data_IF_728721067626
#
_entry.id   IF_728721067626
#
_cell.length_a   1.000
_cell.length_b   1.000
_cell.length_c   1.000
_cell.angle_alpha   90.00
_cell.angle_beta   90.00
_cell.angle_gamma   90.00
#
_symmetry.space_group_name_H-M   'P 1'
#
loop_
_entity.id
_entity.type
_entity.pdbx_description
1 polymer ?
#
# COMPACT_ATOMS: atom_id res chain seq x y z
N UNK A 1 12.93 35.54 -6.60
CA UNK A 1 11.79 35.83 -7.03
C UNK A 1 11.02 37.01 -6.83
N UNK A 2 10.50 37.30 -5.18
CA UNK A 2 9.76 38.14 -4.98
C UNK A 2 11.09 39.79 -4.76
N UNK A 3 11.98 39.76 -4.22
CA UNK A 3 12.98 40.34 -4.34
C UNK A 3 13.55 40.93 -6.19
N UNK A 4 13.77 39.98 -6.68
CA UNK A 4 13.90 40.73 -8.02
C UNK A 4 12.63 41.49 -9.03
N UNK A 5 11.74 41.55 -8.08
CA UNK A 5 10.23 42.37 -8.54
C UNK A 5 9.91 43.74 -7.56
N UNK A 6 10.95 43.45 -6.85
CA UNK A 6 10.36 44.50 -5.20
C UNK A 6 9.28 44.52 -4.11
N UNK A 7 8.50 42.84 -4.51
CA UNK A 7 7.20 42.92 -3.47
C UNK A 7 7.77 42.23 -2.28
N UNK A 8 7.08 42.90 -1.52
CA UNK A 8 7.19 42.14 0.11
C UNK A 8 6.24 41.17 0.61
N UNK A 9 4.90 41.44 -0.29
CA UNK A 9 3.97 40.44 -0.04
C UNK A 9 3.05 40.18 -1.37
N UNK A 10 2.60 38.80 -1.20
CA UNK A 10 1.58 38.38 -2.18
C UNK A 10 0.36 37.64 -1.63
N UNK A 11 -0.86 37.68 -2.37
CA UNK A 11 -1.83 37.05 -1.81
C UNK A 11 -2.79 37.14 -2.79
N UNK A 12 -3.31 35.80 -2.62
CA UNK A 12 -4.69 35.60 -3.67
C UNK A 12 -5.40 34.81 -2.94
N UNK A 13 -6.73 35.15 -3.34
CA UNK A 13 -8.22 35.01 -2.12
C UNK A 13 -9.27 34.62 -3.65
N UNK A 14 -9.76 33.13 -3.05
CA UNK A 14 -10.30 33.04 -3.57
C UNK A 14 -11.36 32.07 -2.92
N UNK A 15 -12.80 31.29 -3.80
CA UNK A 15 -14.11 31.00 -2.66
C UNK A 15 -13.54 29.55 -2.36
N UNK A 16 -12.22 28.55 -2.87
CA UNK A 16 -11.91 27.63 -2.78
C UNK A 16 -10.22 27.50 -2.39
N UNK A 17 -9.58 28.24 -2.87
CA UNK A 17 -8.02 28.69 -2.45
C UNK A 17 -7.77 29.95 -1.97
N UNK A 18 -7.11 29.99 -0.89
CA UNK A 18 -6.11 31.29 -0.58
C UNK A 18 -4.87 30.79 -0.18
N UNK A 19 -4.26 32.02 -1.13
CA UNK A 19 -2.73 31.66 -0.70
C UNK A 19 -1.85 32.59 -0.40
N UNK A 20 -0.76 32.69 0.50
CA UNK A 20 -0.09 33.80 0.73
C UNK A 20 1.46 34.07 0.83
N UNK A 21 2.39 35.01 0.46
CA UNK A 21 3.42 35.01 0.84
C UNK A 21 3.89 36.19 1.19
N UNK A 22 5.16 36.07 2.63
CA UNK A 22 5.07 37.48 3.01
C UNK A 22 6.74 36.83 2.81
N UNK A 23 7.55 38.29 2.52
CA UNK A 23 8.97 38.15 2.63
C UNK A 23 9.17 39.41 3.51
N UNK A 24 10.18 39.32 4.42
CA UNK A 24 10.89 39.90 5.03
C UNK A 24 12.74 39.62 5.04
N UNK A 25 13.46 40.61 5.57
CA UNK A 25 15.21 40.65 5.42
C UNK A 25 15.55 39.36 6.33
N UNK A 26 14.65 38.58 7.52
CA UNK A 26 15.27 37.82 8.15
C UNK A 26 14.28 36.10 7.78
N UNK A 27 13.47 36.64 7.17
CA UNK A 27 12.70 35.38 6.85
C UNK A 27 11.23 35.64 5.80
N UNK A 28 11.16 34.40 5.25
CA UNK A 28 9.86 34.01 4.69
C UNK A 28 8.67 33.55 5.02
N UNK A 29 7.57 33.46 4.96
CA UNK A 29 6.31 32.60 4.84
C UNK A 29 5.37 32.81 4.08
N UNK A 30 5.20 31.38 3.79
CA UNK A 30 3.86 31.24 2.96
C UNK A 30 2.82 30.68 3.15
N UNK A 31 1.83 30.19 3.08
CA UNK A 31 0.78 29.89 3.31
C UNK A 31 -0.01 29.41 2.35
N UNK A 32 -1.04 28.42 2.34
CA UNK A 32 -2.18 28.05 1.28
C UNK A 32 -3.35 27.25 1.80
N UNK A 33 -4.46 27.40 1.87
CA UNK A 33 -5.71 26.60 2.16
C UNK A 33 -6.74 26.72 1.43
N UNK A 34 -6.76 25.46 0.95
CA UNK A 34 -7.83 24.35 -0.18
C UNK A 34 -8.88 24.24 0.92
N UNK A 35 -10.41 24.63 0.72
CA UNK A 35 -11.45 24.18 0.74
C UNK A 35 -12.66 23.79 -0.10
N UNK A 36 -12.83 22.72 -0.06
CA UNK A 36 -14.01 22.10 -1.01
C UNK A 36 -14.89 21.16 -0.40
N UNK A 37 -15.81 21.17 -0.31
CA UNK A 37 -16.97 20.36 0.72
C UNK A 37 -16.56 20.01 2.16
N UNK A 38 -16.35 18.85 2.13
CA UNK A 38 -16.26 18.32 3.45
C UNK A 38 -14.39 18.17 3.62
N UNK A 39 -13.63 18.39 2.07
CA UNK A 39 -12.39 18.62 2.64
C UNK A 39 -11.31 19.77 2.74
N UNK A 40 -10.60 19.93 3.14
CA UNK A 40 -9.28 20.53 3.64
C UNK A 40 -7.87 20.60 3.13
N UNK A 41 -7.04 21.26 2.38
CA UNK A 41 -5.77 21.20 2.40
C UNK A 41 -5.10 22.42 3.05
N UNK A 42 -4.18 22.06 4.04
CA UNK A 42 -3.59 23.52 4.17
C UNK A 42 -1.89 23.74 4.14
N UNK A 43 -1.05 24.35 3.47
CA UNK A 43 0.43 24.19 3.76
C UNK A 43 0.59 25.61 4.23
N UNK A 44 2.04 25.40 4.98
CA UNK A 44 2.46 26.38 5.92
C UNK A 44 3.77 26.09 5.24
N UNK A 45 4.72 27.53 5.04
CA UNK A 45 6.06 27.40 5.14
C UNK A 45 6.63 28.55 6.11
N UNK A 46 8.17 28.06 6.27
CA UNK A 46 8.46 28.79 6.95
C UNK A 46 10.17 29.22 6.36
N UNK A 47 10.70 29.83 5.78
CA UNK A 47 12.53 29.76 6.17
C UNK A 47 13.07 30.96 6.30
N UNK A 48 14.15 31.07 6.78
CA UNK A 48 15.26 31.94 6.85
C UNK A 48 16.46 31.31 6.56
N UNK A 49 17.82 31.97 6.86
CA UNK A 49 19.06 31.83 6.62
C UNK A 49 19.31 30.56 7.01
N UNK A 50 19.38 30.06 7.89
CA UNK A 50 19.64 28.28 8.28
C UNK A 50 18.74 27.53 8.64
N UNK A 51 17.23 27.50 8.30
CA UNK A 51 16.20 26.48 8.59
C UNK A 51 14.96 27.04 7.26
N UNK A 52 14.84 25.90 7.29
CA UNK A 52 13.04 25.76 6.12
C UNK A 52 12.68 24.46 6.59
N UNK A 53 11.16 24.89 6.67
CA UNK A 53 9.95 24.16 7.40
C UNK A 53 8.77 24.29 6.60
N UNK A 54 8.24 23.06 6.44
CA UNK A 54 6.83 22.99 5.48
C UNK A 54 5.87 22.24 6.74
N UNK A 55 4.86 22.10 6.89
CA UNK A 55 3.49 21.53 7.33
C UNK A 55 2.75 21.62 6.29
N UNK A 56 2.25 20.40 5.90
CA UNK A 56 1.02 19.92 5.00
C UNK A 56 -0.16 19.65 6.06
N UNK A 57 -1.02 20.07 6.04
CA UNK A 57 -2.38 19.17 6.54
C UNK A 57 -3.04 18.51 5.47
N UNK A 58 -4.04 17.74 5.58
CA UNK A 58 -4.93 17.44 4.76
C UNK A 58 -6.17 16.71 5.81
N UNK A 59 -7.62 16.95 5.44
CA UNK A 59 -8.33 16.52 6.09
C UNK A 59 -9.66 16.40 5.12
N UNK A 60 -9.97 14.90 5.06
CA UNK A 60 -11.28 14.73 4.16
C UNK A 60 -11.87 13.26 4.13
N UNK A 61 -12.06 12.57 3.97
CA UNK A 61 -12.69 11.05 4.46
C UNK A 61 -11.28 10.58 4.76
N UNK A 62 -10.29 11.33 4.27
CA UNK A 62 -8.89 10.36 5.61
C UNK A 62 -8.13 11.88 5.68
N UNK A 63 -6.89 11.81 6.55
CA UNK A 63 -6.41 12.52 7.69
C UNK A 63 -4.91 11.98 7.27
N UNK A 64 -3.92 13.01 6.50
CA UNK A 64 -2.63 13.44 6.51
C UNK A 64 -1.79 14.39 6.84
N UNK A 65 -0.59 14.15 7.60
CA UNK A 65 0.10 15.64 7.54
C UNK A 65 1.65 15.07 7.51
N UNK A 66 2.13 16.19 6.88
CA UNK A 66 2.82 16.33 6.42
C UNK A 66 4.29 17.10 6.70
N UNK A 67 5.47 16.97 7.40
CA UNK A 67 6.00 17.92 8.08
C UNK A 67 7.57 17.69 7.90
N UNK A 68 7.80 18.55 6.68
CA UNK A 68 9.57 18.83 6.54
C UNK A 68 10.24 19.91 6.85
N UNK A 69 11.62 19.15 7.56
CA UNK A 69 12.67 20.42 8.01
C UNK A 69 13.84 20.46 7.44
N UNK A 70 14.30 21.30 7.02
CA UNK A 70 15.38 21.38 6.23
C UNK A 70 16.42 22.43 7.37
N UNK A 71 17.53 22.13 6.79
CA UNK A 71 18.91 23.10 7.36
C UNK A 71 19.59 23.04 6.27
N UNK A 72 20.65 24.26 5.83
CA UNK A 72 21.60 24.15 5.14
C UNK A 72 22.71 22.94 5.30
N UNK A 73 22.91 22.80 4.36
CA UNK A 73 24.48 21.08 4.42
C UNK A 73 23.87 20.27 5.12
N UNK A 74 22.45 20.21 5.49
CA UNK A 74 21.97 19.19 6.16
C UNK A 74 21.11 17.91 5.40
N UNK A 75 20.52 17.06 5.84
CA UNK A 75 19.20 16.50 4.93
C UNK A 75 18.32 16.78 5.62
N UNK A 76 17.04 17.03 4.55
CA UNK A 76 15.43 17.19 4.52
C UNK A 76 15.25 16.03 5.97
N UNK A 77 14.90 16.40 7.12
CA UNK A 77 13.63 15.49 8.05
C UNK A 77 12.62 15.12 7.54
N UNK A 78 12.07 14.54 7.43
CA UNK A 78 10.29 14.23 6.71
C UNK A 78 9.83 13.56 8.26
N UNK A 79 8.76 13.60 8.25
CA UNK A 79 7.91 13.52 9.17
C UNK A 79 7.03 13.17 8.92
N UNK A 80 5.68 11.99 8.58
CA UNK A 80 4.89 11.64 8.10
C UNK A 80 3.68 11.27 8.51
N UNK A 81 2.01 11.60 9.31
CA UNK A 81 1.17 10.46 9.89
C UNK A 81 -0.08 10.65 9.09
N UNK A 82 -0.59 9.38 8.39
CA UNK A 82 -1.79 9.13 7.99
C UNK A 82 -2.54 8.63 8.45
N UNK A 83 -4.16 8.63 8.59
CA UNK A 83 -5.20 8.50 9.13
C UNK A 83 -6.15 8.27 8.25
N UNK A 84 -6.72 6.57 8.15
CA UNK A 84 -8.08 6.69 7.72
C UNK A 84 -9.23 5.70 8.52
N UNK A 85 -9.85 6.98 9.14
CA UNK A 85 -10.77 6.32 10.02
C UNK A 85 -12.03 5.65 9.90
N UNK A 86 -11.94 5.09 8.76
CA UNK A 86 -13.67 4.30 8.81
C UNK A 86 -13.48 2.77 9.51
N UNK A 87 -14.33 2.06 9.43
CA UNK A 87 -14.58 1.19 10.26
C UNK A 87 -13.32 -0.13 9.48
N UNK A 88 -12.82 -0.02 8.55
CA UNK A 88 -11.77 -0.88 8.26
C UNK A 88 -10.30 -0.40 7.46
N UNK A 89 -9.49 0.27 8.33
CA UNK A 89 -8.96 1.95 8.54
C UNK A 89 -7.73 1.31 9.04
N UNK A 90 -6.75 2.29 8.91
CA UNK A 90 -5.60 2.00 9.71
C UNK A 90 -4.82 3.47 9.73
N UNK A 91 -3.49 3.54 10.91
CA UNK A 91 -3.08 4.78 10.51
C UNK A 91 -1.58 4.90 9.96
N UNK A 92 -0.52 5.49 9.67
CA UNK A 92 0.55 5.32 9.19
C UNK A 92 1.94 6.44 9.93
N UNK A 93 2.36 6.22 10.51
CA UNK A 93 3.69 7.03 10.81
C UNK A 93 5.35 6.68 10.83
N UNK A 94 5.96 7.50 9.86
CA UNK A 94 6.91 7.36 9.59
C UNK A 94 8.28 8.25 9.41
N UNK A 95 8.92 8.61 9.76
CA UNK A 95 10.58 9.54 9.86
C UNK A 95 10.95 9.56 9.20
N UNK A 96 11.61 10.02 7.85
CA UNK A 96 12.66 10.00 7.38
C UNK A 96 13.45 10.69 7.41
N UNK A 97 15.29 11.08 6.67
CA UNK A 97 15.93 11.44 6.16
C UNK A 97 16.14 11.37 4.96
N UNK A 98 16.24 12.66 3.72
CA UNK A 98 16.57 12.91 2.67
C UNK A 98 17.48 13.82 2.24
N UNK A 99 18.00 13.32 1.38
CA UNK A 99 19.23 13.91 0.79
C UNK A 99 19.08 14.37 -0.69
N UNK A 100 18.54 15.63 -1.19
CA UNK A 100 18.43 16.11 -2.55
C UNK A 100 19.58 16.62 -3.09
N UNK A 101 19.75 15.73 -4.47
CA UNK A 101 20.93 15.65 -5.34
C UNK A 101 20.26 16.36 -6.40
N UNK A 102 19.99 17.57 -6.67
CA UNK A 102 19.45 18.21 -8.25
C UNK A 102 18.89 17.24 -8.51
N UNK A 103 18.52 16.37 -9.64
CA UNK A 103 17.39 15.35 -10.08
C UNK A 103 17.54 13.71 -9.64
N UNK A 104 18.20 13.98 -8.51
CA UNK A 104 18.47 12.51 -7.82
C UNK A 104 18.38 12.67 -6.46
N UNK A 105 16.84 12.29 -5.85
CA UNK A 105 17.10 12.01 -4.53
C UNK A 105 17.14 10.58 -3.65
N UNK A 106 18.15 11.01 -2.76
CA UNK A 106 18.36 9.60 -2.06
C UNK A 106 17.20 9.44 -0.82
N UNK A 107 17.30 8.90 0.33
CA UNK A 107 16.91 8.56 1.76
C UNK A 107 16.65 7.58 2.31
N UNK A 108 16.47 7.48 3.65
CA UNK A 108 16.75 6.62 4.85
C UNK A 108 15.38 6.55 5.55
N UNK A 109 14.90 5.12 5.68
CA UNK A 109 13.22 5.56 6.81
C UNK A 109 13.98 5.35 7.67
N UNK A 110 13.91 6.36 9.34
CA UNK A 110 14.53 6.17 10.52
C UNK A 110 13.55 5.33 11.38
N UNK A 111 12.60 5.52 11.71
CA UNK A 111 11.47 4.66 11.81
C UNK A 111 10.19 4.79 11.57
N UNK A 112 9.54 3.59 11.50
CA UNK A 112 7.82 4.01 11.01
C UNK A 112 6.63 2.96 12.02
N UNK A 113 5.64 2.98 11.50
CA UNK A 113 4.86 2.06 12.55
C UNK A 113 3.62 2.23 11.52
N UNK A 114 3.00 1.44 11.41
CA UNK A 114 1.25 1.13 10.60
C UNK A 114 0.55 0.32 11.20
N UNK A 115 -0.37 1.20 11.46
CA UNK A 115 -1.67 -0.10 11.56
C UNK A 115 -3.11 -0.22 10.97
N UNK A 116 -3.68 -1.46 11.05
CA UNK A 116 -4.72 -1.72 10.54
C UNK A 116 -5.51 -2.35 11.38
N UNK A 117 -7.16 -1.80 11.17
CA UNK A 117 -7.85 -2.01 12.12
C UNK A 117 -9.57 -2.34 11.16
N UNK A 118 -10.17 -2.79 12.33
CA UNK A 118 -11.69 -3.43 11.69
C UNK A 118 -12.44 -3.33 13.32
N UNK A 119 -13.03 -1.95 13.08
CA UNK A 119 -13.98 -1.61 14.17
C UNK A 119 -15.45 -1.30 13.44
N UNK A 120 -16.27 -2.81 13.44
CA UNK A 120 -17.88 -2.63 12.74
C UNK A 120 -18.76 -1.77 14.22
N UNK A 121 -19.67 -1.03 13.60
CA UNK A 121 -20.57 -0.41 14.42
C UNK A 121 -21.28 -1.44 15.67
N UNK A 122 -21.64 -2.89 15.54
CA UNK A 122 -21.98 -3.52 16.63
C UNK A 122 -20.48 -4.80 16.40
N UNK A 123 -20.25 -5.30 17.63
CA UNK A 123 -19.07 -6.34 17.66
C UNK A 123 -17.89 -6.51 18.24
N UNK A 124 -16.64 -6.70 18.42
CA UNK A 124 -15.26 -6.45 18.92
C UNK A 124 -14.91 -5.93 17.59
N UNK A 125 -13.97 -5.11 18.65
CA UNK A 125 -12.97 -4.33 17.22
C UNK A 125 -11.38 -4.95 17.86
N UNK A 126 -10.68 -4.95 16.29
CA UNK A 126 -9.64 -5.21 16.62
C UNK A 126 -8.39 -4.63 15.85
N UNK A 127 -7.48 -4.48 16.44
CA UNK A 127 -6.44 -3.20 15.74
C UNK A 127 -4.81 -4.28 15.73
N UNK A 128 -4.29 -4.04 14.48
CA UNK A 128 -3.10 -4.71 14.65
C UNK A 128 -2.10 -3.32 14.42
N UNK A 129 -1.03 -3.37 14.89
CA UNK A 129 0.06 -2.85 14.66
C UNK A 129 1.30 -3.63 13.84
N UNK A 130 2.23 -2.96 13.18
CA UNK A 130 3.32 -3.40 13.03
C UNK A 130 4.08 -2.50 12.50
N UNK A 131 5.49 -2.43 12.69
CA UNK A 131 6.70 -1.71 12.48
C UNK A 131 7.06 -2.03 11.06
N UNK A 132 7.48 -0.47 10.71
CA UNK A 132 8.07 -0.58 9.61
C UNK A 132 9.82 -0.39 9.89
N UNK A 133 10.56 -1.11 8.68
CA UNK A 133 11.65 -1.67 8.79
C UNK A 133 12.38 -1.36 7.03
N UNK A 134 13.72 -1.68 7.70
CA UNK A 134 14.31 -1.21 5.98
C UNK A 134 14.53 -0.02 5.49
N UNK A 135 14.56 0.02 4.16
CA UNK A 135 14.65 1.44 3.33
C UNK A 135 15.73 1.94 3.57
N UNK A 136 16.52 2.08 4.12
CA UNK A 136 18.16 2.23 4.43
C UNK A 136 18.95 3.20 3.48
N UNK A 137 18.28 3.10 2.19
CA UNK A 137 18.80 3.26 1.06
C UNK A 137 17.70 3.20 0.24
N UNK A 138 17.19 4.18 -0.10
CA UNK A 138 16.38 4.51 -1.54
C UNK A 138 16.68 5.76 -2.43
N UNK A 139 16.55 5.50 -3.58
CA UNK A 139 16.90 6.48 -4.56
C UNK A 139 15.16 6.83 -5.41
N UNK A 140 15.22 8.41 -6.33
CA UNK A 140 14.70 8.80 -6.59
C UNK A 140 14.73 9.36 -7.48
N UNK A 141 14.89 9.20 -9.23
CA UNK A 141 15.66 10.15 -10.21
C UNK A 141 14.36 10.33 -10.51
N UNK A 142 14.33 11.64 -10.73
CA UNK A 142 13.14 12.50 -11.73
C UNK A 142 13.20 12.17 -13.28
N UNK A 143 14.61 12.58 -13.84
CA UNK A 143 14.99 12.61 -15.01
C UNK A 143 14.57 10.86 -15.51
N UNK A 144 14.81 10.26 -15.07
CA UNK A 144 14.40 8.96 -15.10
C UNK A 144 13.56 8.08 -14.93
N UNK A 145 12.60 8.99 -13.85
CA UNK A 145 11.44 8.42 -13.69
C UNK A 145 11.58 7.35 -12.61
N UNK A 146 12.63 7.11 -11.73
CA UNK A 146 13.09 5.82 -11.61
C UNK A 146 12.66 6.12 -9.61
N UNK A 147 12.36 5.21 -9.53
CA UNK A 147 11.80 4.53 -7.66
C UNK A 147 13.34 3.56 -7.63
N UNK A 148 14.11 3.62 -6.79
CA UNK A 148 15.03 2.26 -6.33
C UNK A 148 14.89 2.09 -4.70
N UNK A 149 14.73 1.21 -4.05
CA UNK A 149 15.02 0.54 -2.90
C UNK A 149 15.83 -0.58 -2.77
N UNK A 150 17.36 -0.15 -2.36
CA UNK A 150 17.97 -1.21 -2.40
C UNK A 150 18.04 -1.81 -1.37
N UNK A 151 17.56 -1.53 -0.68
CA UNK A 151 16.57 -2.38 0.68
C UNK A 151 15.36 -2.49 1.25
N UNK A 152 14.70 -3.64 1.17
CA UNK A 152 13.37 -3.64 0.96
C UNK A 152 12.87 -2.98 2.29
N UNK A 153 11.43 -1.77 2.22
CA UNK A 153 10.93 -1.51 3.00
C UNK A 153 9.85 -2.89 3.40
N UNK A 154 9.94 -2.94 5.29
CA UNK A 154 9.30 -4.04 5.71
C UNK A 154 8.20 -3.52 6.49
N UNK A 155 6.96 -4.13 6.26
CA UNK A 155 6.04 -3.76 7.77
C UNK A 155 5.88 -5.29 8.16
N UNK A 156 5.62 -5.48 9.38
CA UNK A 156 6.41 -6.28 10.17
C UNK A 156 4.84 -6.33 11.33
N UNK A 157 4.66 -7.52 11.48
CA UNK A 157 3.62 -7.77 12.78
C UNK A 157 3.69 -9.04 13.72
N UNK A 158 3.04 -9.46 14.62
CA UNK A 158 2.60 -10.81 15.36
C UNK A 158 1.86 -11.96 14.10
N UNK A 159 1.01 -10.74 13.39
CA UNK A 159 0.00 -11.86 12.25
C UNK A 159 0.48 -11.59 11.15
N UNK A 160 1.66 -11.62 10.34
CA UNK A 160 2.26 -11.60 9.10
C UNK A 160 3.27 -10.17 9.01
N UNK A 161 3.76 -10.45 7.57
CA UNK A 161 4.84 -9.52 7.47
C UNK A 161 4.70 -9.16 6.04
N UNK A 162 4.73 -8.26 5.32
CA UNK A 162 4.85 -7.26 4.02
C UNK A 162 6.08 -6.61 3.41
N UNK A 163 6.94 -7.10 2.50
CA UNK A 163 8.10 -6.41 2.10
C UNK A 163 8.02 -5.87 0.59
N UNK A 164 8.55 -4.87 0.18
CA UNK A 164 8.68 -4.50 -1.33
C UNK A 164 9.89 -3.67 -1.55
N UNK A 165 10.57 -4.53 -2.06
CA UNK A 165 11.83 -3.69 -2.64
C UNK A 165 12.49 -3.72 -4.23
N UNK A 166 13.39 -3.80 -4.67
CA UNK A 166 13.75 -3.62 -6.11
C UNK A 166 13.12 -2.38 -6.31
N UNK A 167 13.37 -2.03 -8.04
CA UNK A 167 13.33 -0.50 -8.56
C UNK A 167 12.27 -0.66 -9.75
N UNK A 168 11.55 0.40 -9.63
CA UNK A 168 10.39 0.73 -10.85
C UNK A 168 10.61 1.76 -11.70
N UNK A 169 10.82 1.84 -13.20
CA UNK A 169 11.58 2.66 -13.43
C UNK A 169 10.64 2.29 -15.18
N UNK A 170 10.80 3.45 -16.02
CA UNK A 170 10.30 3.34 -17.65
C UNK A 170 11.18 2.10 -18.41
N UNK A 171 12.57 1.67 -17.57
CA UNK A 171 13.42 1.02 -18.19
C UNK A 171 12.99 -0.64 -17.93
N UNK A 172 13.13 -1.35 -19.27
CA UNK A 172 13.13 -3.22 -19.34
C UNK A 172 14.11 -3.30 -18.49
N UNK A 173 13.66 -4.32 -17.19
CA UNK A 173 14.32 -5.29 -16.34
C UNK A 173 14.46 -4.96 -14.53
N UNK A 174 14.01 -3.34 -14.58
CA UNK A 174 13.69 -3.31 -13.12
C UNK A 174 12.01 -3.84 -12.96
N UNK A 175 12.04 -4.04 -11.57
CA UNK A 175 11.02 -4.74 -10.80
C UNK A 175 11.25 -4.52 -9.19
N UNK A 176 9.82 -4.19 -9.12
CA UNK A 176 9.16 -3.96 -7.93
C UNK A 176 9.47 -5.22 -7.28
N UNK A 177 9.29 -5.92 -6.29
CA UNK A 177 8.98 -6.89 -5.57
C UNK A 177 8.46 -7.27 -4.14
N UNK A 178 7.34 -7.39 -4.02
CA UNK A 178 6.19 -7.35 -3.22
C UNK A 178 6.30 -8.80 -2.92
N UNK A 179 6.65 -9.34 -1.62
CA UNK A 179 5.98 -10.44 -1.11
C UNK A 179 5.84 -10.01 0.34
N UNK A 180 4.74 -11.17 0.89
CA UNK A 180 4.32 -11.08 1.87
C UNK A 180 4.40 -12.78 2.68
N UNK A 181 4.63 -12.95 3.71
CA UNK A 181 4.85 -14.13 4.51
C UNK A 181 4.15 -13.89 6.01
N UNK A 182 3.82 -15.53 6.20
CA UNK A 182 3.15 -15.56 7.79
C UNK A 182 2.10 -14.96 7.73
N UNK A 183 1.13 -14.47 6.64
CA UNK A 183 -0.02 -14.08 6.87
C UNK A 183 -1.39 -14.47 7.54
N UNK A 184 -1.69 -14.92 9.08
CA UNK A 184 -2.33 -15.02 9.18
C UNK A 184 -4.18 -15.15 8.98
N UNK A 185 -4.04 -16.24 8.21
CA UNK A 185 -5.84 -15.95 7.59
C UNK A 185 -6.84 -15.57 8.64
N UNK A 186 -6.69 -16.36 9.88
CA UNK A 186 -7.58 -16.64 10.65
C UNK A 186 -8.17 -15.09 11.30
N UNK A 187 -7.19 -13.85 11.45
CA UNK A 187 -6.93 -12.88 11.72
C UNK A 187 -7.23 -11.54 10.60
N UNK A 188 -6.47 -11.78 9.57
CA UNK A 188 -6.77 -11.16 8.41
C UNK A 188 -8.15 -11.14 7.93
N UNK A 189 -8.25 -12.29 7.73
CA UNK A 189 -10.05 -12.27 7.90
C UNK A 189 -11.05 -11.83 8.19
N UNK A 190 -10.49 -11.80 9.17
CA UNK A 190 -11.29 -10.89 10.32
C UNK A 190 -11.06 -9.41 10.01
N UNK A 191 -10.64 -8.55 9.72
CA UNK A 191 -9.82 -7.80 9.22
C UNK A 191 -10.62 -7.23 7.82
N UNK A 192 -11.07 -8.20 6.88
CA UNK A 192 -10.99 -8.23 5.67
C UNK A 192 -12.49 -8.14 5.85
N UNK A 193 -13.21 -8.66 7.09
CA UNK A 193 -14.54 -8.61 7.66
C UNK A 193 -15.20 -10.29 6.65
N UNK A 194 -14.63 -10.66 6.39
CA UNK A 194 -14.84 -12.43 6.18
C UNK A 194 -15.16 -13.24 7.67
N UNK A 195 -15.91 -12.49 8.57
CA UNK A 195 -15.49 -13.15 9.90
C UNK A 195 -16.45 -14.43 10.03
N UNK A 196 -17.67 -14.18 9.14
CA UNK A 196 -18.36 -15.89 8.73
C UNK A 196 -17.51 -16.77 8.13
N UNK A 197 -16.37 -16.94 8.31
CA UNK A 197 -15.50 -18.16 7.44
C UNK A 197 -14.45 -18.18 8.57
N UNK A 198 -15.59 -19.89 8.82
CA UNK A 198 -13.43 -19.92 10.06
C UNK A 198 -12.65 -20.52 9.39
N UNK A 199 -11.67 -20.01 8.57
CA UNK A 199 -10.36 -19.56 7.98
C UNK A 199 -9.54 -20.10 8.91
N UNK A 200 -8.46 -21.08 8.52
CA UNK A 200 -7.27 -21.29 9.69
C UNK A 200 -6.02 -21.52 8.15
N UNK A 201 -4.88 -20.90 8.95
CA UNK A 201 -3.67 -21.30 7.94
C UNK A 201 -3.25 -19.77 7.50
N UNK A 202 -1.80 -19.98 6.88
CA UNK A 202 -1.11 -18.82 6.50
C UNK A 202 -1.36 -18.42 5.22
N UNK A 203 -1.03 -17.46 4.36
CA UNK A 203 -0.74 -16.96 3.36
C UNK A 203 0.65 -16.39 3.10
N UNK A 204 1.02 -17.11 1.94
CA UNK A 204 2.01 -16.41 1.66
C UNK A 204 1.99 -15.67 0.05
N UNK A 205 2.90 -14.34 -0.64
CA UNK A 205 2.66 -13.90 -1.72
C UNK A 205 4.06 -13.86 -2.28
N UNK A 206 4.34 -13.59 -3.56
CA UNK A 206 5.31 -13.13 -4.32
C UNK A 206 4.75 -12.19 -5.35
N UNK A 207 4.88 -11.33 -5.77
CA UNK A 207 4.58 -10.66 -6.72
C UNK A 207 5.54 -9.95 -7.30
N UNK A 208 5.72 -9.55 -8.71
CA UNK A 208 6.91 -8.70 -9.44
C UNK A 208 6.10 -8.01 -10.17
N UNK A 209 6.17 -6.13 -9.99
CA UNK A 209 5.46 -5.66 -10.61
C UNK A 209 6.31 -5.02 -11.74
N UNK A 210 6.29 -4.61 -13.27
CA UNK A 210 7.08 -4.18 -14.04
C UNK A 210 6.29 -2.93 -14.36
N UNK A 211 7.15 -1.76 -14.99
CA UNK A 211 6.58 -1.01 -15.65
C UNK A 211 6.89 0.61 -15.06
N UNK A 212 6.22 1.75 -15.89
CA UNK A 212 6.14 2.83 -15.79
C UNK A 212 5.10 3.43 -14.67
N UNK A 213 5.15 4.45 -13.98
CA UNK A 213 4.35 5.24 -12.69
C UNK A 213 3.11 5.04 -13.76
N UNK A 214 2.71 5.12 -15.24
CA UNK A 214 1.06 5.13 -16.04
C UNK A 214 0.64 3.62 -16.11
N UNK A 215 1.35 2.66 -16.41
CA UNK A 215 0.35 1.09 -16.03
C UNK A 215 1.47 0.31 -15.97
N UNK A 216 1.29 -0.52 -15.31
CA UNK A 216 2.09 -1.46 -14.45
C UNK A 216 1.27 -3.15 -15.06
N UNK A 217 2.71 -3.97 -15.79
CA UNK A 217 2.88 -5.52 -15.21
C UNK A 217 2.38 -5.95 -14.18
N UNK A 218 1.90 -6.53 -13.32
CA UNK A 218 2.04 -7.22 -12.30
C UNK A 218 1.99 -8.96 -12.72
N UNK A 219 3.37 -9.85 -12.03
CA UNK A 219 3.41 -11.32 -12.13
C UNK A 219 3.55 -11.48 -10.72
N UNK A 220 2.69 -12.77 -10.62
CA UNK A 220 2.83 -12.92 -9.04
C UNK A 220 2.29 -14.22 -8.47
N UNK A 221 2.59 -15.40 -7.01
CA UNK A 221 1.61 -15.83 -6.98
C UNK A 221 1.29 -15.80 -5.71
N UNK A 222 0.09 -16.02 -4.85
CA UNK A 222 -0.56 -16.53 -3.56
C UNK A 222 -0.33 -17.94 -3.43
N UNK A 223 -0.07 -18.06 -2.00
CA UNK A 223 0.19 -19.53 -1.80
C UNK A 223 -0.88 -19.88 -0.18
N UNK A 224 -1.29 -20.28 0.34
CA UNK A 224 -1.96 -20.85 1.87
C UNK A 224 -0.95 -21.90 1.55
N UNK A 225 -0.88 -21.75 2.97
CA UNK A 225 -0.06 -22.99 3.90
C UNK A 225 -0.59 -23.50 4.79
N UNK A 226 -0.79 -24.31 4.88
CA UNK A 226 -1.93 -25.54 6.38
C UNK A 226 -3.53 -25.06 6.28
N UNK A 227 -4.19 -24.53 4.74
CA UNK A 227 -4.83 -24.02 4.75
C UNK A 227 -6.28 -25.03 5.29
N UNK A 228 -7.39 -24.35 5.82
CA UNK A 228 -8.42 -25.26 6.90
C UNK A 228 -9.50 -23.77 6.82
N UNK A 229 -10.95 -25.15 6.77
CA UNK A 229 -12.00 -24.62 6.97
C UNK A 229 -12.39 -25.09 7.92
N UNK A 230 -13.59 -24.53 9.45
CA UNK A 230 -14.20 -25.14 10.38
C UNK A 230 -13.30 -26.80 10.66
N UNK A 231 -12.01 -26.03 10.52
CA UNK A 231 -10.85 -27.03 11.46
C UNK A 231 -10.86 -27.97 11.11
N UNK A 232 -11.34 -27.99 9.07
CA UNK A 232 -11.26 -29.21 9.05
C UNK A 232 -9.55 -28.67 7.44
N UNK A 233 -8.89 -29.26 7.57
CA UNK A 233 -7.53 -29.35 6.83
C UNK A 233 -8.43 -29.19 4.90
N UNK A 234 -7.98 -28.59 4.82
CA UNK A 234 -8.44 -28.39 2.98
C UNK A 234 -7.54 -28.53 2.27
N UNK A 235 -6.00 -28.66 2.51
CA UNK A 235 -4.52 -28.68 1.64
C UNK A 235 -4.09 -27.43 1.45
N UNK A 236 -3.56 -27.16 -0.13
CA UNK A 236 -3.02 -25.85 -0.08
C UNK A 236 -3.56 -25.52 -1.86
N UNK A 237 -4.06 -24.42 -1.70
CA UNK A 237 -4.17 -23.47 -3.14
C UNK A 237 -3.17 -22.52 -3.29
N UNK A 238 -2.77 -22.59 -4.72
CA UNK A 238 -1.84 -21.92 -5.07
C UNK A 238 -2.66 -20.78 -6.19
N UNK A 239 -2.79 -19.65 -6.37
CA UNK A 239 -3.48 -19.26 -7.11
C UNK A 239 -2.27 -18.17 -7.76
N UNK A 240 -1.67 -18.30 -9.41
CA UNK A 240 -1.04 -17.70 -9.95
C UNK A 240 -1.75 -16.71 -10.86
N UNK A 241 -1.01 -15.59 -10.85
CA UNK A 241 -1.71 -14.14 -12.30
C UNK A 241 0.15 -13.76 -12.75
N UNK A 242 -0.38 -13.56 -14.07
CA UNK A 242 0.28 -12.89 -15.02
C UNK A 242 -0.39 -11.56 -16.17
N UNK A 243 -0.08 -10.23 -15.17
CA UNK A 243 -1.24 -9.33 -15.76
C UNK A 243 -0.14 -8.42 -16.59
N UNK A 244 -0.60 -8.38 -17.54
CA UNK A 244 -0.01 -7.19 -18.69
C UNK A 244 -1.03 -6.23 -19.34
N UNK A 245 -0.41 -4.93 -18.87
CA UNK A 245 -1.29 -3.68 -18.76
C UNK A 245 -2.46 -3.40 -20.19
N UNK A 246 -1.47 -3.79 -21.87
CA UNK A 246 -1.47 -3.36 -22.69
C UNK A 246 -2.42 -4.92 -23.64
N UNK A 247 -2.33 -6.08 -22.78
CA UNK A 247 -2.92 -7.39 -22.95
C UNK A 247 -4.35 -7.05 -22.78
N UNK A 248 -5.05 -8.11 -24.08
CA UNK A 248 -6.58 -8.17 -24.24
C UNK A 248 -7.28 -9.00 -22.61
N UNK A 249 -5.98 -9.57 -21.72
CA UNK A 249 -6.26 -10.46 -20.84
C UNK A 249 -4.91 -10.95 -19.78
N UNK A 250 -5.36 -11.60 -19.06
CA UNK A 250 -4.61 -11.62 -17.57
C UNK A 250 -4.82 -13.09 -17.29
N UNK A 251 -3.54 -14.08 -17.39
CA UNK A 251 -3.27 -15.57 -17.38
C UNK A 251 -3.11 -15.81 -15.96
N UNK A 252 -4.16 -16.48 -15.80
CA UNK A 252 -4.19 -16.97 -14.32
C UNK A 252 -4.23 -18.68 -14.45
N UNK A 253 -3.57 -19.16 -12.93
CA UNK A 253 -3.62 -20.50 -12.82
C UNK A 253 -3.89 -20.47 -11.35
N UNK A 254 -5.11 -21.87 -11.26
CA UNK A 254 -5.01 -21.70 -9.86
C UNK A 254 -4.97 -23.24 -9.70
N UNK A 255 -4.08 -24.05 -8.51
CA UNK A 255 -3.74 -25.27 -8.30
C UNK A 255 -4.17 -25.55 -7.11
N UNK A 256 -5.03 -26.75 -6.81
CA UNK A 256 -5.58 -26.81 -5.46
C UNK A 256 -4.94 -28.67 -5.05
N UNK A 257 -4.25 -28.58 -4.59
CA UNK A 257 -3.05 -29.73 -3.46
C UNK A 257 -3.96 -30.55 -2.25
N UNK A 258 -4.32 -31.58 -1.90
CA UNK A 258 -4.09 -31.86 -0.85
C UNK A 258 -3.37 -33.31 -0.79
N UNK A 259 -1.97 -32.82 0.17
CA UNK A 259 -1.37 -34.37 0.37
C UNK A 259 -0.21 -34.24 -1.11
N UNK A 260 -0.90 -35.67 -1.58
CA UNK A 260 -0.16 -35.89 -3.12
C UNK A 260 -1.06 -36.37 -3.95
N UNK A 261 -1.99 -35.37 -3.73
CA UNK A 261 -3.50 -35.41 -4.77
C UNK A 261 -3.87 -34.04 -5.12
N UNK A 262 -3.62 -33.40 -6.65
CA UNK A 262 -4.07 -32.72 -6.81
C UNK A 262 -5.78 -32.58 -7.49
N UNK A 263 -6.46 -31.85 -6.93
CA UNK A 263 -7.68 -31.77 -6.60
C UNK A 263 -8.41 -30.68 -7.79
N UNK A 264 -7.86 -29.86 -7.87
CA UNK A 264 -8.20 -28.68 -8.65
C UNK A 264 -6.91 -28.41 -9.68
N UNK A 265 -6.65 -28.08 -10.90
CA UNK A 265 -6.12 -27.70 -11.91
C UNK A 265 -6.91 -26.63 -12.83
N UNK A 266 -6.95 -25.45 -12.31
CA UNK A 266 -7.56 -24.51 -13.82
C UNK A 266 -6.33 -23.57 -14.35
N UNK A 267 -6.22 -23.49 -15.51
CA UNK A 267 -5.66 -22.47 -16.14
C UNK A 267 -6.39 -21.86 -17.34
N UNK A 268 -6.12 -20.35 -17.31
CA UNK A 268 -7.30 -19.42 -18.04
C UNK A 268 -6.61 -18.43 -17.93
N UNK A 269 -7.88 -17.56 -18.60
CA UNK A 269 -7.28 -16.31 -19.04
C UNK A 269 -8.46 -15.53 -18.17
N UNK A 270 -8.11 -14.22 -17.76
CA UNK A 270 -9.40 -13.54 -17.19
C UNK A 270 -9.17 -12.05 -17.94
N UNK A 271 -9.96 -11.48 -18.58
CA UNK A 271 -10.55 -10.66 -19.11
C UNK A 271 -11.50 -9.87 -18.45
N UNK A 272 -11.50 -8.46 -18.57
CA UNK A 272 -12.74 -7.46 -18.08
C UNK A 272 -14.23 -8.11 -17.68
N UNK A 273 -14.01 -8.97 -18.57
CA UNK A 273 -15.87 -9.35 -18.60
C UNK A 273 -16.02 -10.87 -18.36
N UNK A 274 -14.52 -11.68 -18.51
CA UNK A 274 -15.07 -13.02 -18.56
C UNK A 274 -14.04 -13.71 -17.79
N UNK A 275 -13.97 -14.88 -17.05
CA UNK A 275 -12.81 -15.85 -16.65
C UNK A 275 -13.30 -17.22 -17.86
N UNK A 276 -12.13 -17.39 -18.61
CA UNK A 276 -12.05 -18.74 -19.42
C UNK A 276 -11.12 -19.51 -19.20
N UNK A 277 -11.59 -20.44 -18.31
CA UNK A 277 -10.43 -21.62 -18.18
C UNK A 277 -10.33 -22.69 -18.49
N UNK A 278 -9.50 -23.66 -18.92
CA UNK A 278 -9.27 -25.08 -18.74
C UNK A 278 -9.25 -25.99 -17.42
N UNK A 279 -10.23 -26.67 -17.00
CA UNK A 279 -10.18 -27.28 -15.94
C UNK A 279 -9.07 -28.81 -16.01
N UNK A 280 -8.89 -29.09 -15.32
CA UNK A 280 -8.51 -30.76 -14.99
C UNK A 280 -8.73 -31.05 -13.77
N UNK A 281 -10.11 -31.50 -13.67
CA UNK A 281 -10.40 -32.01 -12.35
C UNK A 281 -9.96 -33.72 -12.71
N UNK A 282 -9.46 -33.52 -10.92
CA UNK A 282 -9.33 -34.95 -10.66
C UNK A 282 -10.12 -35.30 -8.96
N UNK A 283 -11.74 -35.92 -8.93
CA UNK A 283 -11.75 -36.22 -7.94
C UNK A 283 -12.19 -35.63 -6.64
N UNK A 284 -12.84 -34.41 -6.72
CA UNK A 284 -12.96 -33.98 -5.25
C UNK A 284 -13.81 -34.55 -4.08
N UNK A 285 -13.52 -35.03 -3.13
CA UNK A 285 -13.83 -35.70 -2.00
C UNK A 285 -15.42 -35.38 -1.57
N UNK A 286 -16.41 -35.73 -1.54
CA UNK A 286 -17.38 -35.36 -1.35
C UNK A 286 -17.92 -34.31 0.28
N UNK A 287 -17.06 -35.21 1.22
CA UNK A 287 -16.94 -35.11 2.39
C UNK A 287 -16.14 -33.46 2.72
N UNK A 288 -15.77 -33.11 1.37
CA UNK A 288 -15.16 -31.66 1.49
C UNK A 288 -16.06 -30.41 0.80
N UNK A 289 -16.84 -31.10 -0.22
CA UNK A 289 -17.83 -30.34 -0.34
C UNK A 289 -19.20 -30.50 0.39
N UNK A 290 -19.48 -30.85 1.60
CA UNK A 290 -20.36 -31.03 2.73
C UNK A 290 -20.20 -29.20 3.27
N UNK A 291 -19.07 -28.65 3.79
CA UNK A 291 -19.11 -27.27 4.51
C UNK A 291 -19.43 -26.29 3.48
N UNK A 292 -19.32 -26.65 2.09
CA UNK A 292 -20.31 -25.56 0.77
C UNK A 292 -21.53 -25.74 0.84
N UNK A 293 -22.16 -26.97 0.94
CA UNK A 293 -23.50 -27.23 0.64
C UNK A 293 -24.02 -27.13 1.94
N UNK A 294 -23.60 -27.46 2.85
CA UNK A 294 -24.59 -26.75 4.52
C UNK A 294 -25.20 -26.00 4.27
N UNK A 295 -24.37 -24.71 4.01
CA UNK A 295 -24.71 -23.30 4.16
C UNK A 295 -25.82 -23.06 2.92
N UNK A 296 -26.08 -23.69 1.76
CA UNK A 296 -26.64 -23.47 0.83
C UNK A 296 -28.02 -24.56 0.86
N UNK A 297 -28.01 -25.39 2.33
CA UNK A 297 -29.17 -26.29 2.09
C UNK A 297 -30.40 -25.43 3.17
N UNK A 298 -29.50 -24.38 4.42
CA UNK A 298 -30.41 -23.40 5.02
C UNK A 298 -30.92 -22.26 4.15
N UNK A 299 -30.81 -22.34 2.80
CA UNK A 299 -31.75 -21.21 2.47
C UNK A 299 -32.75 -21.35 1.47
N UNK A 300 -32.84 -22.75 1.42
CA UNK A 300 -34.14 -23.89 1.06
C UNK A 300 -35.43 -23.99 1.71
N UNK A 301 -35.05 -23.64 2.82
CA UNK A 301 -36.42 -23.69 3.67
C UNK A 301 -37.63 -22.48 4.53
#
# INVERSE_FOLDING_TARGET
>A
MLDSVGLRSLSIKGPELNASVNHSLDQTTASAFYSHDETTASWRYTASESKAEHFLDWTGSEVAHLHLVGRARDSLRVTAHATAPHSRGGTAEFAMSVWPHQSVWSGSLNSGTASAWYRPEDGDSLELTGILTGAQSWTYDFANQRLALDDPLSWSSPEGSVAVGGALSPNEGEVLRVQARNVNLPFWSRIAGLSGVDLGGALRLDAVVVGQLSGWAVSGGIRTENLSLRNQSVGEVRVELDYLPDAAHTDLSVVWDHRDTVLLDLRGVLDADHFAAQTKVLNIPVRWVRPFAEGAVDELD
#
